data_IF_687344164949
#
_entry.id   IF_687344164949
#
_cell.length_a   1.000
_cell.length_b   1.000
_cell.length_c   1.000
_cell.angle_alpha   90.00
_cell.angle_beta   90.00
_cell.angle_gamma   90.00
#
_symmetry.space_group_name_H-M   'P 1'
#
loop_
_entity.id
_entity.type
_entity.pdbx_description
1 polymer ?
#
# COMPACT_ATOMS: atom_id res chain seq x y z
N UNK A 1 -8.90 5.78 -1.45
CA UNK A 1 -8.18 6.70 0.12
C UNK A 1 -9.08 7.48 0.12
N UNK A 2 -9.59 8.72 -0.39
CA UNK A 2 -9.94 9.47 -0.17
C UNK A 2 -11.91 9.28 0.62
N UNK A 3 -12.53 8.86 -0.40
CA UNK A 3 -13.82 8.58 -0.72
C UNK A 3 -13.99 7.67 0.67
N UNK A 4 -13.63 7.23 1.59
CA UNK A 4 -13.81 6.17 2.37
C UNK A 4 -14.26 6.47 3.58
N UNK A 5 -15.06 6.21 4.08
CA UNK A 5 -15.46 6.88 5.50
C UNK A 5 -14.72 6.54 6.38
N UNK A 6 -14.11 6.11 6.91
CA UNK A 6 -12.98 5.27 7.76
C UNK A 6 -11.18 5.64 7.38
N UNK A 7 -10.63 5.91 7.80
CA UNK A 7 -8.92 5.43 7.27
C UNK A 7 -8.70 3.60 7.39
N UNK A 8 -9.54 2.91 8.20
CA UNK A 8 -9.78 1.49 8.72
C UNK A 8 -10.45 0.81 6.91
N UNK A 9 -11.42 1.74 6.41
CA UNK A 9 -11.97 1.26 5.43
C UNK A 9 -11.00 1.78 3.86
N UNK A 10 -10.35 2.80 4.15
CA UNK A 10 -9.64 3.56 3.08
C UNK A 10 -8.33 2.56 2.93
N UNK A 11 -7.55 2.35 3.73
CA UNK A 11 -6.23 0.96 3.76
C UNK A 11 -7.34 -0.13 3.26
N UNK A 12 -7.76 -0.81 3.93
CA UNK A 12 -8.46 -1.96 3.39
C UNK A 12 -8.54 -2.12 1.85
N UNK A 13 -9.80 -1.07 1.52
CA UNK A 13 -10.21 -1.01 0.11
C UNK A 13 -8.93 -0.51 -0.96
N UNK A 14 -8.17 0.11 0.01
CA UNK A 14 -6.64 0.19 -1.39
C UNK A 14 -6.34 -1.24 -1.29
N UNK A 15 -5.64 -1.95 -0.32
CA UNK A 15 -5.26 -2.89 -0.68
C UNK A 15 -6.02 -4.10 -1.19
N UNK A 16 -7.39 -4.13 -1.02
CA UNK A 16 -8.54 -4.97 -1.70
C UNK A 16 -8.26 -4.66 -3.39
N UNK A 17 -8.32 -3.59 -3.64
CA UNK A 17 -8.23 -3.27 -5.23
C UNK A 17 -7.05 -3.23 -5.82
N UNK A 18 -6.00 -3.33 -4.67
CA UNK A 18 -4.63 -3.98 -5.28
C UNK A 18 -4.63 -5.07 -5.64
N UNK A 19 -5.04 -5.73 -4.63
CA UNK A 19 -4.97 -7.95 -4.91
C UNK A 19 -5.88 -8.04 -6.19
N UNK A 20 -7.18 -7.28 -6.49
CA UNK A 20 -7.87 -7.29 -7.50
C UNK A 20 -7.20 -6.80 -8.83
N UNK A 21 -6.61 -6.09 -8.91
CA UNK A 21 -6.12 -5.67 -10.04
C UNK A 21 -4.30 -6.09 -10.17
N UNK A 22 -3.80 -6.84 -9.39
CA UNK A 22 -2.53 -7.64 -9.41
C UNK A 22 -2.69 -8.86 -10.07
N UNK A 23 -4.11 -9.28 -9.43
CA UNK A 23 -4.40 -10.59 -9.95
C UNK A 23 -5.28 -10.99 -11.02
N UNK A 24 -5.40 -10.03 -12.43
CA UNK A 24 -5.86 -10.17 -13.82
C UNK A 24 -4.87 -11.00 -14.51
N UNK A 25 -5.78 -11.72 -15.36
CA UNK A 25 -5.30 -13.13 -16.46
C UNK A 25 -5.19 -12.23 -17.47
N UNK A 26 -6.20 -11.28 -17.70
CA UNK A 26 -5.54 -10.37 -19.24
C UNK A 26 -5.05 -9.58 -19.37
N UNK A 27 -3.84 -9.56 -18.94
CA UNK A 27 -2.77 -8.12 -18.75
C UNK A 27 -1.40 -8.89 -17.94
N UNK A 28 -0.86 -8.32 -17.73
CA UNK A 28 0.81 -8.61 -16.78
C UNK A 28 0.49 -8.15 -15.51
N UNK A 29 0.74 -9.26 -14.85
CA UNK A 29 0.19 -8.99 -13.27
C UNK A 29 1.54 -8.59 -12.40
N UNK A 30 0.96 -7.82 -11.49
CA UNK A 30 1.50 -6.63 -10.57
C UNK A 30 1.53 -5.33 -11.08
N UNK A 31 2.76 -4.84 -10.70
CA UNK A 31 2.61 -3.11 -11.09
C UNK A 31 4.00 -2.53 -11.60
N UNK A 32 4.17 -2.07 -12.87
CA UNK A 32 5.08 -1.47 -13.20
C UNK A 32 6.00 -0.55 -12.31
N UNK A 33 4.89 0.66 -11.96
CA UNK A 33 5.51 1.39 -10.73
C UNK A 33 5.97 0.45 -9.44
N UNK A 34 5.25 -0.67 -9.11
CA UNK A 34 6.45 -1.26 -8.07
C UNK A 34 7.54 -2.20 -8.83
N UNK A 35 8.13 -2.39 -9.60
CA UNK A 35 8.55 -3.64 -10.10
C UNK A 35 9.83 -2.96 -10.92
N UNK A 36 9.49 -1.77 -11.69
CA UNK A 36 10.68 -1.13 -12.47
C UNK A 36 11.12 -0.77 -11.63
N UNK A 37 12.44 -0.51 -12.62
CA UNK A 37 13.92 0.06 -11.90
C UNK A 37 14.51 0.18 -10.49
N UNK A 38 14.69 -0.99 -10.35
CA UNK A 38 14.77 -1.60 -8.51
C UNK A 38 16.71 -1.43 -8.86
N UNK A 39 16.93 -1.89 -10.02
CA UNK A 39 18.64 -2.17 -9.67
C UNK A 39 19.29 -0.66 -10.39
N UNK A 40 20.34 -0.19 -8.99
CA UNK A 40 21.26 0.85 -9.27
C UNK A 40 22.10 1.11 -10.48
N UNK A 41 22.41 -0.11 -11.16
CA UNK A 41 22.71 0.69 -12.39
C UNK A 41 21.96 1.22 -13.45
N UNK A 42 20.46 0.65 -13.43
CA UNK A 42 19.42 1.10 -13.86
C UNK A 42 19.43 2.96 -13.65
N UNK A 43 20.05 3.63 -12.60
CA UNK A 43 19.20 4.57 -12.15
C UNK A 43 19.50 5.89 -12.58
N UNK A 44 20.14 5.99 -13.38
CA UNK A 44 20.71 7.62 -13.96
C UNK A 44 19.80 7.87 -15.42
N UNK A 45 18.51 7.51 -15.72
CA UNK A 45 17.58 7.63 -16.66
C UNK A 45 16.34 8.28 -15.97
N UNK A 46 15.66 8.83 -16.60
CA UNK A 46 14.22 10.07 -16.93
C UNK A 46 13.40 9.08 -16.11
N UNK A 47 13.50 8.11 -16.66
CA UNK A 47 12.09 7.33 -16.45
C UNK A 47 12.10 6.51 -14.65
N UNK A 48 13.60 6.12 -14.02
CA UNK A 48 13.97 5.59 -13.19
C UNK A 48 13.46 6.68 -12.22
N UNK A 49 13.84 8.10 -11.91
CA UNK A 49 13.16 9.08 -11.15
C UNK A 49 11.87 9.21 -11.04
N UNK A 50 11.12 9.51 -12.11
CA UNK A 50 9.19 8.62 -12.62
C UNK A 50 8.98 7.88 -11.70
N UNK A 51 9.40 6.55 -11.25
CA UNK A 51 8.81 5.43 -11.00
C UNK A 51 9.46 5.78 -9.54
N UNK A 52 10.38 6.24 -9.07
CA UNK A 52 10.85 6.22 -7.52
C UNK A 52 9.59 7.58 -7.37
N UNK A 53 9.86 8.37 -7.85
CA UNK A 53 8.24 9.56 -7.54
C UNK A 53 6.92 9.12 -7.32
N UNK A 54 6.63 8.33 -8.37
CA UNK A 54 4.96 7.57 -8.12
C UNK A 54 5.21 7.20 -6.79
N UNK A 55 6.09 6.06 -6.43
CA UNK A 55 6.28 5.08 -5.25
C UNK A 55 6.37 6.02 -4.06
N UNK A 56 6.94 7.27 -3.86
CA UNK A 56 6.80 8.08 -2.89
C UNK A 56 5.61 8.87 -2.91
N UNK A 57 4.73 9.23 -3.97
CA UNK A 57 3.73 9.79 -4.37
C UNK A 57 2.37 8.92 -3.45
N UNK A 58 2.61 7.44 -3.95
CA UNK A 58 1.87 6.60 -3.29
C UNK A 58 1.99 6.40 -2.04
N UNK A 59 2.77 6.13 -1.01
CA UNK A 59 3.59 6.80 0.09
C UNK A 59 2.62 7.58 1.13
N UNK A 60 3.10 8.93 0.18
CA UNK A 60 2.12 10.48 0.81
C UNK A 60 0.64 10.23 1.00
N UNK A 61 0.28 9.66 -0.56
CA UNK A 61 -1.47 9.84 -0.23
C UNK A 61 -1.76 8.63 1.19
N UNK A 62 -1.43 7.52 0.79
CA UNK A 62 -1.24 7.07 2.68
C UNK A 62 -1.33 7.74 3.61
N UNK A 63 -0.23 8.22 3.91
CA UNK A 63 0.36 9.24 5.12
C UNK A 63 -0.74 10.42 5.46
N UNK A 64 -1.12 11.01 4.34
CA UNK A 64 -2.29 12.49 4.23
C UNK A 64 -3.29 11.78 4.67
N UNK A 65 -3.78 10.56 4.38
CA UNK A 65 -4.95 10.36 4.76
C UNK A 65 -5.09 9.35 6.07
N UNK A 66 -3.74 9.13 6.68
CA UNK A 66 -3.93 8.81 8.54
C UNK A 66 -3.96 10.05 8.93
N UNK A 67 -2.86 11.20 8.47
CA UNK A 67 -2.93 11.93 9.36
C UNK A 67 -4.25 12.78 9.10
N UNK A 68 -4.93 12.84 8.43
CA UNK A 68 -6.48 13.93 8.19
C UNK A 68 -7.22 12.78 9.45
N UNK A 69 -7.06 11.31 9.28
CA UNK A 69 -7.96 10.62 10.41
C UNK A 69 -7.70 10.63 11.72
N UNK A 70 -6.33 10.99 12.37
CA UNK A 70 -5.74 11.30 13.62
C UNK A 70 -6.26 13.13 13.86
N UNK A 71 -6.21 14.13 12.96
CA UNK A 71 -6.89 15.02 12.67
C UNK A 71 -8.39 15.08 13.36
N UNK A 72 -9.18 14.25 12.52
CA UNK A 72 -10.28 13.52 12.89
C UNK A 72 -10.86 13.13 14.15
N UNK A 73 -9.79 12.62 15.05
CA UNK A 73 -10.02 11.75 16.06
C UNK A 73 -10.59 10.49 15.57
N UNK A 74 -10.04 9.82 14.83
CA UNK A 74 -10.85 8.29 14.36
C UNK A 74 -9.49 7.41 14.88
N UNK A 75 -8.30 8.01 14.70
CA UNK A 75 -6.95 7.38 15.07
C UNK A 75 -6.32 8.12 16.71
N UNK A 76 -5.76 7.08 17.03
CA UNK A 76 -5.16 7.55 18.55
C UNK A 76 -4.16 8.69 17.95
N UNK A 77 -3.97 9.42 19.46
CA UNK A 77 -3.07 11.10 18.92
C UNK A 77 -1.70 10.65 18.93
N UNK A 78 -1.12 9.56 19.35
CA UNK A 78 -0.19 8.98 18.99
C UNK A 78 0.58 7.86 17.59
N UNK A 79 -0.75 8.07 17.19
CA UNK A 79 -0.24 6.64 16.19
C UNK A 79 0.54 7.61 14.93
N UNK A 80 1.57 6.38 14.61
CA UNK A 80 2.36 7.20 13.84
C UNK A 80 2.14 6.58 12.26
N UNK A 81 1.36 7.93 11.96
CA UNK A 81 0.95 7.83 10.82
C UNK A 81 2.34 7.27 9.44
N UNK A 82 3.28 7.77 9.85
CA UNK A 82 4.45 7.74 8.77
C UNK A 82 4.91 6.42 8.75
N UNK A 83 4.99 5.54 9.87
CA UNK A 83 5.45 4.09 10.00
C UNK A 83 4.24 2.86 9.33
N UNK A 84 3.01 3.59 9.79
CA UNK A 84 1.94 3.18 9.23
C UNK A 84 1.50 3.05 7.06
N UNK A 85 2.22 4.77 7.06
CA UNK A 85 1.61 4.49 5.36
C UNK A 85 2.78 3.54 4.82
N UNK A 86 4.46 3.60 5.82
CA UNK A 86 5.54 2.73 4.74
C UNK A 86 4.76 1.30 5.45
N UNK A 87 4.49 0.84 5.97
CA UNK A 87 4.13 -0.42 6.42
C UNK A 87 3.21 -0.65 4.98
N UNK A 88 1.77 -0.05 4.55
CA UNK A 88 0.65 -0.56 3.93
C UNK A 88 1.46 -0.58 2.53
N UNK A 89 2.76 0.58 2.29
CA UNK A 89 2.80 0.36 0.77
C UNK A 89 3.74 -0.60 1.22
N UNK A 90 5.04 -0.82 1.58
CA UNK A 90 5.46 -1.54 1.62
C UNK A 90 5.00 -3.18 1.32
N UNK A 91 3.49 -3.59 1.74
CA UNK A 91 2.66 -4.86 1.63
C UNK A 91 2.31 -4.60 0.06
N UNK A 92 1.62 -3.57 -0.63
CA UNK A 92 1.43 -3.32 -1.84
C UNK A 92 2.22 -3.60 -2.31
N UNK A 93 3.20 -3.49 -2.51
CA UNK A 93 4.83 -3.85 -3.52
C UNK A 93 5.11 -4.88 -3.36
N UNK A 94 5.20 -5.88 -2.00
CA UNK A 94 5.18 -7.47 -1.81
C UNK A 94 4.00 -7.91 -2.78
N UNK A 95 2.74 -7.75 -3.05
CA UNK A 95 2.18 -8.16 -3.58
C UNK A 95 1.94 -7.96 -5.10
N UNK A 96 2.80 -7.03 -5.41
CA UNK A 96 3.18 -6.81 -6.78
C UNK A 96 4.14 -7.94 -7.51
N UNK A 97 5.17 -7.93 -6.70
CA UNK A 97 6.26 -8.87 -6.73
C UNK A 97 5.51 -10.63 -7.06
N UNK A 98 4.36 -10.94 -5.91
CA UNK A 98 3.83 -12.01 -5.65
C UNK A 98 3.04 -12.50 -6.51
N UNK A 99 2.20 -11.54 -7.19
CA UNK A 99 1.71 -11.67 -8.41
C UNK A 99 2.07 -11.77 -9.81
N UNK A 100 3.48 -10.84 -9.63
CA UNK A 100 4.38 -11.04 -10.97
C UNK A 100 4.62 -12.96 -11.00
N UNK A 101 4.62 -13.18 -9.45
CA UNK A 101 5.44 -14.81 -9.47
C UNK A 101 4.27 -15.78 -9.19
N UNK A 102 3.34 -15.08 -9.90
CA UNK A 102 2.13 -16.26 -10.07
C UNK A 102 1.37 -16.31 -8.92
N UNK A 103 1.23 -15.76 -7.73
CA UNK A 103 0.11 -15.75 -6.79
C UNK A 103 -1.15 -15.12 -7.08
N UNK A 104 -2.30 -16.27 -6.60
CA UNK A 104 -4.01 -16.41 -7.16
C UNK A 104 -4.18 -15.08 -6.48
N UNK A 105 -5.49 -14.72 -6.83
CA UNK A 105 -6.20 -13.64 -6.39
C UNK A 105 -6.39 -13.94 -4.77
N UNK A 106 -6.69 -15.46 -4.84
CA UNK A 106 -6.82 -15.39 -3.31
C UNK A 106 -6.02 -15.67 -2.44
N UNK A 107 -4.70 -16.23 -2.88
CA UNK A 107 -3.68 -15.64 -2.19
C UNK A 107 -3.12 -14.21 -1.80
N UNK A 108 -3.55 -13.31 -2.46
CA UNK A 108 -3.41 -11.90 -2.57
C UNK A 108 -4.24 -11.25 -1.46
N UNK A 109 -5.67 -12.14 -1.25
CA UNK A 109 -6.78 -11.66 -0.17
C UNK A 109 -5.94 -11.99 0.59
N UNK A 110 -5.65 -12.84 0.87
CA UNK A 110 -5.06 -13.73 2.29
C UNK A 110 -3.85 -12.35 2.99
N UNK A 111 -3.29 -12.24 1.87
CA UNK A 111 -2.36 -11.06 2.60
C UNK A 111 -2.72 -9.62 3.00
N UNK A 112 -4.20 -9.01 2.14
CA UNK A 112 -5.06 -8.15 2.28
C UNK A 112 -5.25 -8.27 4.27
N UNK A 113 -6.08 -9.78 4.52
CA UNK A 113 -6.24 -9.86 5.79
C UNK A 113 -5.28 -9.77 6.81
N UNK A 114 -3.83 -10.45 6.35
CA UNK A 114 -3.11 -10.36 7.03
C UNK A 114 -2.73 -8.77 7.40
N UNK A 115 -2.70 -8.04 6.17
CA UNK A 115 -2.48 -6.73 6.27
C UNK A 115 -3.31 -6.07 7.55
N UNK A 116 -4.91 -6.26 7.80
CA UNK A 116 -5.47 -5.16 8.28
C UNK A 116 -5.89 -6.26 9.48
N UNK A 117 -5.00 -7.23 9.84
CA UNK A 117 -4.92 -7.47 11.16
C UNK A 117 -3.64 -6.50 11.76
N UNK A 118 -2.66 -6.31 11.30
CA UNK A 118 -1.59 -5.51 11.64
C UNK A 118 -2.17 -3.93 12.18
N UNK A 119 -2.85 -3.51 11.04
CA UNK A 119 -3.66 -2.74 11.33
C UNK A 119 -4.46 -2.54 12.79
N UNK A 120 -4.85 -3.36 13.17
CA UNK A 120 -5.59 -3.70 14.59
C UNK A 120 -4.98 -3.26 15.98
N UNK A 121 -3.58 -3.72 15.80
CA UNK A 121 -2.27 -4.08 16.80
C UNK A 121 -1.73 -2.12 16.64
N UNK A 122 -2.09 -1.53 15.22
CA UNK A 122 -1.18 -0.55 14.95
C UNK A 122 -2.19 0.40 15.29
N UNK A 123 -3.31 0.35 15.61
CA UNK A 123 -4.74 1.76 15.78
C UNK A 123 -4.56 1.18 17.59
N UNK A 124 -4.69 0.05 18.17
CA UNK A 124 -4.77 -0.73 19.20
C UNK A 124 -3.77 0.28 20.56
N UNK A 125 -2.78 0.95 19.64
CA UNK A 125 -1.79 1.68 20.88
C UNK A 125 -2.25 2.79 21.70
N UNK A 126 -3.08 2.35 23.06
CA UNK A 126 -2.83 2.95 24.21
C UNK A 126 -4.21 2.89 24.83
N UNK A 127 -4.11 1.53 25.44
CA UNK A 127 -5.40 1.39 26.35
C UNK A 127 -4.32 1.29 28.05
#
# INVERSE_FOLDING_TARGET
LEEAPTARLAIEGFLTQTARAYSQTDRPQGCLIALGALHQDSTQGLICQDLRRRRAENQTALERRLERAAAEGELPADFDCQAAATFFATVQHGMSIQARDGATRAALMATVAGAMAAWTTMAEANT
#
